data_IF_043787673309
#
_entry.id   IF_043787673309
#
_cell.length_a   1.000
_cell.length_b   1.000
_cell.length_c   1.000
_cell.angle_alpha   90.00
_cell.angle_beta   90.00
_cell.angle_gamma   90.00
#
_symmetry.space_group_name_H-M   'P 1'
#
loop_
_entity.id
_entity.type
_entity.pdbx_description
1 polymer ?
#
# COMPACT_ATOMS: atom_id res chain seq x y z
N UNK A 1 4.42 -3.06 -11.08
CA UNK A 1 4.44 -1.97 -10.79
C UNK A 1 5.63 -1.11 -11.58
N UNK A 2 5.46 -0.61 -13.06
CA UNK A 2 6.88 -0.13 -13.53
C UNK A 2 6.30 1.54 -13.55
N UNK A 3 5.69 1.87 -12.81
CA UNK A 3 5.09 3.26 -12.56
C UNK A 3 4.62 3.77 -11.48
N UNK A 4 4.72 4.95 -10.92
CA UNK A 4 3.73 5.53 -9.64
C UNK A 4 2.50 6.12 -10.38
N UNK A 5 1.71 5.86 -11.53
CA UNK A 5 0.61 6.45 -12.18
C UNK A 5 -0.26 6.23 -11.14
N UNK A 6 -0.75 8.07 -10.63
CA UNK A 6 -2.37 7.85 -9.42
C UNK A 6 -3.30 7.40 -10.48
N UNK A 7 -3.92 6.00 -10.36
CA UNK A 7 -5.18 6.04 -11.15
C UNK A 7 -6.66 6.55 -10.43
N UNK A 8 -6.08 6.90 -9.25
CA UNK A 8 -7.51 7.67 -8.22
C UNK A 8 -6.62 7.91 -6.89
N UNK A 9 -7.90 9.26 -6.37
CA UNK A 9 -7.15 10.19 -5.49
C UNK A 9 -8.31 10.70 -5.39
N UNK A 10 -8.83 9.99 -3.74
CA UNK A 10 -10.58 10.64 -3.34
C UNK A 10 -10.27 10.52 -2.17
N UNK A 11 -11.34 11.95 -1.47
CA UNK A 11 -10.75 12.37 -0.38
C UNK A 11 -12.66 12.25 -0.03
N UNK A 12 -13.18 12.32 1.29
CA UNK A 12 -14.63 12.65 1.65
C UNK A 12 -15.08 14.29 1.85
N UNK A 13 -13.75 15.28 2.16
CA UNK A 13 -14.50 16.25 1.94
C UNK A 13 -13.97 16.87 0.23
N UNK A 14 -15.14 17.21 -0.50
CA UNK A 14 -15.04 17.58 -1.81
C UNK A 14 -15.64 19.01 -1.96
N UNK A 15 -15.45 19.92 -2.95
CA UNK A 15 -16.30 21.02 -3.30
C UNK A 15 -16.84 21.00 -4.33
N UNK A 16 -17.62 21.51 -5.08
CA UNK A 16 -18.14 21.89 -6.34
C UNK A 16 -16.90 22.64 -7.07
N UNK A 17 -16.26 22.55 -8.32
CA UNK A 17 -15.55 23.33 -9.12
C UNK A 17 -16.29 24.59 -9.81
N UNK A 18 -17.78 24.60 -10.29
CA UNK A 18 -18.68 25.65 -10.21
C UNK A 18 -19.20 26.29 -9.59
N UNK A 19 -18.94 25.54 -7.89
CA UNK A 19 -19.36 26.68 -6.87
C UNK A 19 -18.11 26.70 -6.37
N UNK A 20 -16.77 26.53 -6.07
CA UNK A 20 -15.69 26.29 -4.87
C UNK A 20 -16.08 26.94 -3.61
N UNK A 21 -16.49 28.09 -3.67
CA UNK A 21 -16.87 28.66 -2.51
C UNK A 21 -18.46 28.06 -1.17
N UNK A 22 -18.89 27.51 -2.13
CA UNK A 22 -20.41 26.62 -1.24
C UNK A 22 -19.96 26.09 -0.33
N UNK A 23 -19.97 26.52 0.79
CA UNK A 23 -19.97 25.43 2.16
C UNK A 23 -21.43 24.77 2.73
N UNK A 24 -22.27 24.89 2.09
CA UNK A 24 -23.87 24.41 2.16
C UNK A 24 -23.96 23.04 2.71
N UNK A 25 -22.79 22.19 1.91
CA UNK A 25 -22.64 20.63 2.47
C UNK A 25 -22.28 20.57 3.17
N UNK A 26 -21.37 21.18 4.04
CA UNK A 26 -20.63 21.14 5.10
C UNK A 26 -21.07 21.64 6.50
N UNK A 27 -21.66 22.75 6.02
CA UNK A 27 -22.50 23.78 7.06
C UNK A 27 -24.16 24.35 6.80
N UNK A 28 -24.76 24.50 7.88
CA UNK A 28 -26.09 25.04 8.10
C UNK A 28 -25.74 26.48 7.51
N UNK A 29 -27.00 27.37 7.12
CA UNK A 29 -26.88 28.73 6.58
C UNK A 29 -26.86 29.33 7.33
N UNK A 30 -27.70 28.94 9.07
CA UNK A 30 -27.17 29.53 10.27
C UNK A 30 -25.58 29.49 10.50
N UNK A 31 -24.97 28.34 11.06
CA UNK A 31 -23.88 28.41 10.82
C UNK A 31 -23.02 29.38 9.83
N UNK A 32 -23.16 29.19 8.38
CA UNK A 32 -22.57 30.31 7.90
C UNK A 32 -22.36 31.91 7.78
N UNK A 33 -23.71 31.99 8.06
CA UNK A 33 -24.08 33.43 8.32
C UNK A 33 -23.28 33.65 9.64
N UNK A 34 -23.23 33.20 10.68
CA UNK A 34 -22.11 33.31 12.13
C UNK A 34 -21.13 33.00 12.06
N UNK A 35 -20.34 32.72 10.88
CA UNK A 35 -19.03 32.57 11.03
C UNK A 35 -18.46 34.27 10.60
N UNK A 36 -17.50 34.71 11.85
CA UNK A 36 -16.28 35.40 10.84
C UNK A 36 -15.66 35.19 9.52
N UNK A 37 -15.11 36.24 8.99
CA UNK A 37 -14.66 35.90 7.75
C UNK A 37 -13.25 35.42 7.77
N UNK A 38 -12.45 35.08 8.90
CA UNK A 38 -11.49 34.06 9.40
C UNK A 38 -11.93 32.91 9.79
N UNK A 39 -13.42 32.32 9.95
CA UNK A 39 -13.94 31.00 10.28
C UNK A 39 -14.22 30.61 8.84
N UNK A 40 -14.81 31.48 7.96
CA UNK A 40 -15.38 30.67 6.55
C UNK A 40 -14.00 31.01 5.29
N UNK A 41 -13.01 31.60 5.56
CA UNK A 41 -11.90 30.78 4.63
C UNK A 41 -10.82 30.11 5.31
N UNK A 42 -11.22 29.96 6.85
CA UNK A 42 -10.43 28.28 7.63
C UNK A 42 -11.19 27.23 7.00
N UNK A 43 -12.45 26.99 7.03
CA UNK A 43 -13.64 26.15 6.27
C UNK A 43 -13.07 26.46 5.00
N UNK A 44 -12.97 27.41 3.76
CA UNK A 44 -12.74 27.34 2.70
C UNK A 44 -11.75 26.59 2.39
N UNK A 45 -10.60 26.50 3.05
CA UNK A 45 -9.28 26.29 2.74
C UNK A 45 -9.67 24.91 3.02
N UNK A 46 -10.26 24.33 4.32
CA UNK A 46 -10.44 22.92 4.90
C UNK A 46 -11.04 22.12 3.80
N UNK A 47 -12.33 22.82 2.87
CA UNK A 47 -12.69 22.33 1.56
C UNK A 47 -12.03 21.85 0.61
N UNK A 48 -10.99 23.09 0.56
CA UNK A 48 -9.72 22.52 -0.60
C UNK A 48 -8.84 21.61 -0.86
N UNK A 49 -8.68 21.53 0.66
CA UNK A 49 -7.59 20.74 0.75
C UNK A 49 -7.23 19.82 0.26
N UNK A 50 -6.84 18.85 -0.29
CA UNK A 50 -6.10 17.70 -1.00
C UNK A 50 -5.80 16.80 0.10
N UNK A 51 -6.28 16.50 1.08
CA UNK A 51 -6.05 15.27 2.45
C UNK A 51 -4.97 14.52 1.61
N UNK A 52 -4.54 13.61 0.72
CA UNK A 52 -3.92 12.64 0.38
C UNK A 52 -2.48 13.37 -0.07
N UNK A 53 -2.24 14.55 -0.56
CA UNK A 53 -0.93 15.23 -0.55
C UNK A 53 -0.48 16.54 0.65
N UNK A 54 -1.65 17.42 1.33
CA UNK A 54 -1.58 18.24 1.79
C UNK A 54 -1.64 17.93 3.32
N UNK A 55 -2.43 16.74 4.07
CA UNK A 55 -2.48 16.24 5.36
C UNK A 55 -1.26 15.60 5.51
N UNK A 56 -0.60 15.78 6.92
CA UNK A 56 0.44 15.13 7.18
C UNK A 56 -0.04 14.20 8.73
N UNK A 57 0.44 13.28 8.92
CA UNK A 57 -0.08 12.66 10.09
C UNK A 57 1.20 11.33 10.40
N UNK A 58 1.16 11.04 11.70
CA UNK A 58 2.07 9.60 11.96
C UNK A 58 1.41 8.36 11.14
N UNK A 59 2.48 7.76 10.31
CA UNK A 59 1.89 6.50 9.18
C UNK A 59 1.67 5.22 10.07
N UNK A 60 2.30 5.31 11.36
CA UNK A 60 1.92 3.63 12.38
C UNK A 60 2.39 2.71 11.54
N UNK A 61 2.01 2.12 12.27
CA UNK A 61 2.64 0.30 11.10
C UNK A 61 2.95 0.06 9.91
N UNK A 62 2.28 1.32 9.22
CA UNK A 62 3.20 0.28 7.48
C UNK A 62 4.51 0.83 7.80
N UNK A 63 5.16 1.53 8.48
CA UNK A 63 6.20 2.30 8.86
C UNK A 63 7.02 0.85 8.82
N UNK A 64 6.86 0.30 9.67
CA UNK A 64 7.45 -0.96 9.77
C UNK A 64 7.95 -2.03 8.45
N UNK A 65 7.30 -1.77 7.63
CA UNK A 65 8.01 -2.21 6.42
C UNK A 65 9.04 -1.67 6.08
N UNK A 66 9.09 -0.08 6.09
CA UNK A 66 11.00 0.69 6.22
C UNK A 66 11.59 0.17 6.60
N UNK A 67 11.29 -0.09 7.90
CA UNK A 67 12.37 -0.59 9.05
C UNK A 67 12.70 -2.24 8.66
N UNK A 68 12.06 -3.17 8.43
CA UNK A 68 12.24 -4.42 8.16
C UNK A 68 13.46 -4.41 6.53
N UNK A 69 12.92 -3.61 6.12
CA UNK A 69 13.57 -3.34 4.44
C UNK A 69 15.07 -3.06 4.73
N UNK A 70 15.39 -1.80 5.63
CA UNK A 70 16.43 -1.20 6.01
C UNK A 70 17.07 -2.23 7.02
N UNK A 71 16.66 -2.69 7.90
CA UNK A 71 17.52 -3.74 8.22
C UNK A 71 18.46 -4.98 7.66
N UNK A 72 17.26 -5.35 6.24
CA UNK A 72 17.77 -6.55 5.30
C UNK A 72 18.49 -5.73 4.44
N UNK A 73 18.45 -4.46 3.94
CA UNK A 73 19.46 -3.72 3.14
C UNK A 73 21.26 -3.26 3.78
N UNK A 74 21.25 -3.34 5.37
CA UNK A 74 22.00 -2.87 5.77
C UNK A 74 22.38 -4.15 6.43
N UNK A 75 22.32 -5.66 6.41
CA UNK A 75 23.08 -6.71 6.62
C UNK A 75 22.88 -7.11 8.24
N UNK A 76 22.21 -5.84 8.65
CA UNK A 76 21.57 -6.66 10.38
C UNK A 76 20.81 -8.03 10.35
N UNK A 77 19.80 -8.01 9.19
CA UNK A 77 19.13 -9.62 9.55
C UNK A 77 19.45 -9.90 8.07
N UNK A 78 18.83 -11.42 7.83
CA UNK A 78 18.55 -11.43 6.28
C UNK A 78 17.30 -12.73 6.42
N UNK A 79 16.40 -12.38 7.53
CA UNK A 79 14.83 -12.78 7.55
C UNK A 79 14.70 -13.97 8.43
N UNK A 80 16.14 -14.47 8.72
CA UNK A 80 15.54 -15.82 9.69
C UNK A 80 16.10 -15.65 10.95
N UNK A 81 15.94 -14.36 11.62
CA UNK A 81 16.18 -13.60 13.10
C UNK A 81 15.24 -14.01 13.55
N UNK A 82 15.00 -14.20 15.12
CA UNK A 82 14.09 -14.60 16.17
C UNK A 82 14.23 -13.46 16.88
N UNK A 83 13.29 -12.28 17.38
CA UNK A 83 12.84 -11.41 18.62
C UNK A 83 12.14 -11.80 19.57
N UNK A 84 12.58 -11.42 20.80
CA UNK A 84 11.45 -12.13 22.03
C UNK A 84 10.87 -10.39 22.06
N UNK A 85 9.71 -10.76 22.18
CA UNK A 85 8.81 -9.86 22.81
C UNK A 85 8.02 -10.18 24.11
N UNK A 86 8.56 -9.05 24.99
CA UNK A 86 7.94 -8.71 26.48
C UNK A 86 6.94 -8.35 26.46
N UNK A 87 6.24 -7.24 25.71
CA UNK A 87 5.23 -6.50 25.12
C UNK A 87 6.29 -5.12 25.77
N UNK A 88 7.20 -4.52 25.47
CA UNK A 88 7.70 -3.69 25.85
C UNK A 88 9.23 -3.16 25.77
N UNK A 89 9.39 -2.08 25.32
CA UNK A 89 11.16 -1.67 25.31
C UNK A 89 11.30 -0.72 26.57
N UNK A 90 12.87 -0.84 27.31
CA UNK A 90 13.11 0.24 28.24
C UNK A 90 14.10 1.34 26.98
N UNK A 91 14.36 2.49 27.17
CA UNK A 91 14.52 3.04 26.30
C UNK A 91 14.71 4.85 27.29
N UNK A 92 15.86 4.04 27.59
CA UNK A 92 16.06 5.78 28.60
C UNK A 92 15.79 5.50 30.23
N UNK A 93 14.57 6.36 30.42
CA UNK A 93 13.80 6.02 31.31
C UNK A 93 12.28 5.64 31.05
N UNK A 94 11.81 5.68 29.89
CA UNK A 94 10.51 5.34 29.36
C UNK A 94 10.52 3.61 29.10
N UNK A 95 9.02 3.07 29.21
CA UNK A 95 8.39 2.42 28.87
C UNK A 95 8.11 2.35 27.32
N UNK A 96 8.58 1.99 26.43
CA UNK A 96 7.65 2.16 24.95
C UNK A 96 6.88 0.99 24.61
N UNK A 97 5.52 0.85 24.95
CA UNK A 97 4.51 -0.61 25.11
C UNK A 97 4.46 -0.88 23.22
N UNK A 98 4.55 -2.03 23.15
CA UNK A 98 4.09 -2.79 22.25
C UNK A 98 2.79 -2.86 22.01
N UNK A 99 1.88 -3.32 21.17
CA UNK A 99 0.66 -3.15 20.50
C UNK A 99 -0.12 -4.28 21.88
N UNK A 100 0.30 -5.53 21.65
CA UNK A 100 0.80 -6.49 22.60
C UNK A 100 1.16 -6.51 23.89
N UNK A 101 0.76 -5.75 24.64
CA UNK A 101 1.16 -5.98 26.07
C UNK A 101 1.53 -6.45 27.18
N UNK A 102 1.03 -7.97 26.77
CA UNK A 102 1.39 -9.06 27.13
C UNK A 102 2.72 -9.78 26.25
N UNK A 103 3.04 -9.34 25.52
CA UNK A 103 4.68 -9.61 24.78
C UNK A 103 4.07 -10.75 24.11
N UNK A 104 4.88 -11.01 22.28
CA UNK A 104 4.26 -11.83 21.34
C UNK A 104 5.12 -12.95 21.75
N UNK A 105 5.85 -13.18 22.99
CA UNK A 105 6.84 -14.32 22.80
C UNK A 105 8.07 -14.54 21.84
N UNK A 106 8.85 -15.82 21.81
CA UNK A 106 9.33 -15.46 20.18
C UNK A 106 9.00 -15.63 19.13
N UNK A 107 9.40 -14.90 18.66
CA UNK A 107 8.64 -14.54 17.05
C UNK A 107 10.19 -14.12 15.74
N UNK A 108 9.35 -14.49 14.64
CA UNK A 108 10.50 -14.79 13.24
C UNK A 108 10.12 -13.23 13.16
N UNK A 109 11.29 -12.61 12.14
CA UNK A 109 11.23 -11.44 11.38
C UNK A 109 9.86 -11.58 10.73
N UNK A 110 9.79 -12.43 10.07
CA UNK A 110 8.37 -12.43 9.73
C UNK A 110 6.91 -12.45 9.79
N UNK A 111 6.79 -12.98 11.20
CA UNK A 111 5.79 -12.73 11.75
C UNK A 111 5.75 -11.55 13.11
N UNK A 112 6.89 -10.96 13.15
CA UNK A 112 7.27 -9.71 13.56
C UNK A 112 6.19 -8.82 12.70
N UNK A 113 6.12 -9.00 11.06
CA UNK A 113 5.21 -8.07 10.39
C UNK A 113 3.69 -8.67 10.88
N UNK A 114 3.45 -9.83 10.46
CA UNK A 114 2.21 -10.30 10.46
C UNK A 114 1.31 -9.85 11.94
N UNK A 115 2.16 -9.93 12.74
CA UNK A 115 1.12 -9.72 14.37
C UNK A 115 1.92 -7.90 14.62
N UNK A 116 2.19 -7.58 13.79
CA UNK A 116 2.81 -5.59 13.81
C UNK A 116 3.64 -5.70 15.45
N UNK A 117 4.42 -6.19 15.26
CA UNK A 117 5.06 -6.08 16.88
C UNK A 117 6.32 -4.67 16.96
N UNK A 118 5.56 -3.83 17.85
CA UNK A 118 6.62 -2.87 17.72
C UNK A 118 7.61 -3.25 18.32
N UNK A 119 7.71 -4.30 19.59
CA UNK A 119 9.22 -4.69 20.51
C UNK A 119 10.31 -5.09 19.33
N UNK A 120 10.15 -6.33 18.42
CA UNK A 120 10.80 -6.39 17.33
C UNK A 120 11.39 -5.19 16.33
N UNK A 121 10.27 -4.55 16.06
CA UNK A 121 10.78 -3.58 15.48
C UNK A 121 11.94 -2.59 16.30
N UNK A 122 11.90 -2.21 17.09
CA UNK A 122 12.70 -1.37 18.24
C UNK A 122 13.83 -1.77 18.19
N UNK A 123 14.27 -3.40 18.87
CA UNK A 123 15.00 -4.24 18.47
C UNK A 123 16.27 -3.86 17.60
N UNK A 124 15.24 -3.78 16.46
CA UNK A 124 15.80 -4.21 15.01
C UNK A 124 16.51 -2.91 14.50
N UNK A 125 15.76 -1.79 14.95
CA UNK A 125 16.21 0.04 14.58
C UNK A 125 17.38 -0.30 15.61
N UNK A 126 17.63 -0.30 16.81
CA UNK A 126 19.10 -0.66 17.34
C UNK A 126 19.89 -0.87 16.91
N UNK A 127 19.50 -1.65 16.72
CA UNK A 127 20.46 -2.66 15.54
C UNK A 127 21.52 -2.17 14.05
N UNK A 128 20.36 -1.36 13.53
CA UNK A 128 20.62 -0.38 12.24
C UNK A 128 21.44 0.42 13.04
N UNK A 129 21.14 1.76 14.26
CA UNK A 129 21.52 2.60 14.08
C UNK A 129 21.11 3.76 13.55
N UNK A 130 21.04 5.01 14.05
CA UNK A 130 20.30 6.40 14.15
C UNK A 130 20.59 6.87 12.04
N UNK A 131 21.58 6.59 11.99
CA UNK A 131 22.27 7.35 10.72
C UNK A 131 22.06 6.50 9.70
N UNK A 132 22.01 5.17 9.33
CA UNK A 132 21.53 4.34 8.94
C UNK A 132 20.42 4.34 8.57
N UNK A 133 19.15 4.09 9.69
CA UNK A 133 17.70 4.33 9.68
C UNK A 133 17.26 5.72 9.34
N UNK A 134 17.86 6.73 9.52
CA UNK A 134 17.69 8.51 8.83
C UNK A 134 17.95 8.14 7.55
N UNK A 135 19.02 7.55 6.89
CA UNK A 135 19.39 7.98 5.26
C UNK A 135 18.30 6.95 4.88
N UNK A 136 17.94 6.18 5.09
CA UNK A 136 17.00 5.11 4.56
C UNK A 136 15.16 5.66 4.43
N UNK A 137 15.17 6.46 5.60
CA UNK A 137 13.86 7.33 5.41
C UNK A 137 13.61 8.12 4.44
N UNK A 138 14.87 8.63 4.04
CA UNK A 138 15.23 9.54 3.14
C UNK A 138 15.61 9.09 1.66
N UNK A 139 16.09 7.91 1.88
CA UNK A 139 15.71 7.01 0.64
C UNK A 139 14.42 6.47 0.24
N UNK A 140 13.59 6.51 0.84
CA UNK A 140 12.35 5.78 0.84
C UNK A 140 11.30 7.69 0.41
N UNK A 141 11.61 8.59 0.59
CA UNK A 141 11.10 9.14 0.40
C UNK A 141 10.50 10.71 1.04
N UNK A 142 10.53 9.99 2.54
CA UNK A 142 10.29 10.63 3.52
C UNK A 142 10.88 12.08 4.06
N UNK A 143 10.26 13.09 4.35
CA UNK A 143 10.82 14.66 4.59
C UNK A 143 10.90 15.39 3.17
N UNK A 144 11.00 14.85 2.23
CA UNK A 144 11.30 15.14 1.33
C UNK A 144 10.11 15.50 0.43
N UNK A 145 9.29 16.68 -0.35
CA UNK A 145 7.92 16.83 -2.08
C UNK A 145 8.35 15.54 -2.59
N UNK A 146 7.30 14.62 -3.06
CA UNK A 146 7.58 13.85 -4.05
C UNK A 146 7.63 14.64 -5.67
N UNK A 147 6.66 15.89 -5.27
CA UNK A 147 6.88 16.30 -6.77
C UNK A 147 5.73 16.24 -8.00
N UNK A 148 4.35 15.60 -7.41
CA UNK A 148 3.28 14.79 -7.96
C UNK A 148 2.73 16.39 -8.30
N UNK A 149 2.27 16.24 -9.58
CA UNK A 149 1.85 16.85 -10.44
C UNK A 149 0.93 18.13 -10.18
N UNK A 150 0.38 18.10 -9.18
CA UNK A 150 -0.75 19.01 -8.15
C UNK A 150 -0.12 19.69 -7.00
N UNK A 151 -1.12 20.62 -7.41
CA UNK A 151 -1.03 21.86 -6.25
C UNK A 151 -0.97 21.59 -4.77
N UNK A 152 -0.34 22.61 -3.86
CA UNK A 152 -0.32 22.28 -2.42
C UNK A 152 0.26 20.93 -1.61
N UNK A 153 1.06 20.28 -2.00
CA UNK A 153 1.92 19.03 -1.49
C UNK A 153 2.57 19.95 -0.70
N UNK A 154 2.21 19.25 0.75
CA UNK A 154 2.93 19.72 1.86
C UNK A 154 4.19 19.40 1.97
N UNK A 155 5.41 20.13 2.76
CA UNK A 155 6.56 20.29 3.25
C UNK A 155 7.00 19.44 4.38
N UNK A 156 6.94 18.19 4.37
CA UNK A 156 7.58 17.20 5.49
C UNK A 156 9.08 17.27 5.59
N UNK A 157 9.95 18.44 5.35
CA UNK A 157 11.13 18.30 5.87
C UNK A 157 11.19 18.54 7.12
N UNK A 158 10.54 19.45 7.91
CA UNK A 158 10.89 19.67 9.54
C UNK A 158 10.01 18.85 10.01
N UNK A 159 8.95 17.90 9.53
CA UNK A 159 8.30 16.50 10.25
C UNK A 159 8.96 15.55 10.53
N UNK A 160 10.53 15.07 10.21
CA UNK A 160 10.79 13.97 10.46
C UNK A 160 12.35 14.20 10.95
N UNK A 161 12.74 13.41 11.55
CA UNK A 161 14.87 13.74 12.51
C UNK A 161 15.53 13.24 11.79
N UNK A 162 16.22 14.27 11.83
CA UNK A 162 17.49 13.77 10.94
C UNK A 162 18.52 12.94 12.06
N UNK A 163 19.20 12.37 11.42
CA UNK A 163 20.45 11.92 12.37
C UNK A 163 21.15 12.68 13.38
N UNK A 164 21.21 13.86 13.26
CA UNK A 164 21.82 14.70 14.92
C UNK A 164 20.74 14.89 15.57
N UNK A 165 19.67 15.22 15.19
CA UNK A 165 18.30 15.59 15.58
C UNK A 165 18.00 14.62 16.75
N UNK A 166 18.10 13.01 16.08
CA UNK A 166 16.75 11.58 16.56
C UNK A 166 17.60 11.38 17.61
N UNK A 167 17.15 11.54 18.95
CA UNK A 167 17.23 10.70 20.38
C UNK A 167 17.09 8.94 19.95
N UNK A 168 17.49 8.46 21.24
CA UNK A 168 17.39 7.05 21.13
C UNK A 168 15.43 6.67 21.67
N UNK A 169 14.79 7.72 22.00
CA UNK A 169 12.78 7.36 22.28
C UNK A 169 12.76 7.29 20.74
N UNK A 170 13.19 8.83 20.20
CA UNK A 170 12.58 9.42 18.47
C UNK A 170 12.82 8.36 17.29
N UNK A 171 14.39 7.68 17.86
CA UNK A 171 14.62 6.32 17.10
C UNK A 171 13.60 5.15 17.23
N UNK A 172 13.45 4.56 18.59
CA UNK A 172 12.75 3.34 18.55
C UNK A 172 11.19 3.71 18.08
N UNK A 173 10.54 5.03 18.64
CA UNK A 173 8.88 5.04 17.71
C UNK A 173 8.72 5.30 16.49
N UNK A 174 10.20 5.91 15.79
CA UNK A 174 9.99 5.73 14.27
C UNK A 174 9.85 4.74 13.87
N UNK A 175 10.98 3.86 14.49
CA UNK A 175 10.78 2.32 13.95
C UNK A 175 9.30 1.84 13.54
N UNK A 176 8.33 2.52 14.01
CA UNK A 176 7.01 1.91 14.03
C UNK A 176 5.83 2.82 13.64
N UNK A 177 6.57 4.09 12.87
CA UNK A 177 5.75 4.71 12.15
C UNK A 177 4.84 6.30 13.69
N UNK A 178 5.67 6.29 14.21
CA UNK A 178 5.22 7.57 15.34
C UNK A 178 6.54 8.59 15.59
N UNK A 179 6.15 9.74 16.24
CA UNK A 179 6.76 10.91 16.21
C UNK A 179 7.66 10.89 15.14
N UNK A 180 7.27 11.10 13.81
CA UNK A 180 7.25 12.00 12.61
C UNK A 180 5.63 11.93 11.44
N UNK A 181 5.91 12.82 11.10
CA UNK A 181 4.70 12.95 9.80
C UNK A 181 5.17 12.54 8.55
N UNK A 182 4.39 11.88 7.62
CA UNK A 182 4.20 11.86 6.37
C UNK A 182 3.03 12.30 5.65
N UNK A 183 3.01 12.67 4.11
CA UNK A 183 1.68 12.52 3.60
C UNK A 183 1.39 11.17 3.00
N UNK A 184 0.07 11.07 2.56
CA UNK A 184 -0.04 9.10 1.99
C UNK A 184 0.40 9.48 0.69
N UNK A 185 1.23 10.75 0.31
CA UNK A 185 1.79 10.53 -1.13
C UNK A 185 3.26 10.17 -1.23
N UNK A 186 3.64 10.25 0.25
CA UNK A 186 5.46 9.69 0.40
C UNK A 186 5.26 8.27 0.90
N UNK A 187 4.11 7.97 1.53
CA UNK A 187 3.40 6.93 2.03
C UNK A 187 3.77 5.42 0.75
N UNK A 188 2.63 6.24 -0.22
CA UNK A 188 2.00 5.67 -1.38
C UNK A 188 3.62 5.27 -2.34
N UNK A 189 4.06 6.49 -2.78
CA UNK A 189 5.59 6.34 -3.08
C UNK A 189 6.83 5.52 -2.61
N UNK A 190 6.49 5.73 -1.87
CA UNK A 190 7.71 4.92 -1.00
C UNK A 190 7.57 3.09 -0.37
N UNK A 191 6.08 3.39 -0.54
CA UNK A 191 5.70 1.74 -0.21
C UNK A 191 5.88 0.78 -2.09
N UNK A 192 5.13 2.02 -2.57
CA UNK A 192 5.40 1.00 -4.14
C UNK A 192 6.77 0.86 -4.68
N UNK A 193 7.63 1.82 -4.26
CA UNK A 193 8.85 1.14 -4.75
C UNK A 193 9.27 -0.39 -3.45
N UNK A 194 8.89 -0.44 -2.45
CA UNK A 194 9.28 -1.80 -1.51
C UNK A 194 8.58 -2.54 -2.63
N UNK A 195 7.53 -2.92 -2.98
CA UNK A 195 6.66 -3.98 -3.69
C UNK A 195 7.12 -4.38 -5.00
N UNK A 196 7.56 -3.18 -5.16
CA UNK A 196 8.02 -3.22 -7.31
C UNK A 196 9.41 -3.63 -7.54
N UNK A 197 10.07 -4.20 -6.43
CA UNK A 197 11.53 -4.79 -6.54
C UNK A 197 12.48 -3.46 -6.10
N UNK A 198 12.30 -2.26 -5.76
CA UNK A 198 12.98 -1.52 -5.26
C UNK A 198 13.06 -0.08 -5.70
N UNK A 199 11.98 -0.08 -6.85
CA UNK A 199 12.58 1.25 -8.03
C UNK A 199 11.42 2.33 -7.48
N UNK A 200 12.07 3.19 -7.31
CA UNK A 200 11.40 4.60 -6.28
C UNK A 200 10.92 5.25 -7.74
N UNK A 201 9.74 5.58 -8.08
CA UNK A 201 9.21 6.53 -9.73
C UNK A 201 8.47 7.82 -9.10
N UNK A 202 8.65 8.89 -9.57
CA UNK A 202 7.87 9.99 -9.45
C UNK A 202 6.57 9.83 -9.81
N UNK A 203 5.91 10.13 -8.43
CA UNK A 203 3.93 10.00 -8.77
C UNK A 203 3.82 11.52 -9.69
N UNK A 204 2.33 10.54 -10.27
CA UNK A 204 2.24 11.38 -11.38
C UNK A 204 0.60 11.20 -11.48
N UNK A 205 -0.55 11.87 -11.61
CA UNK A 205 -1.49 12.18 -11.98
C UNK A 205 -1.80 12.25 -13.76
N UNK A 206 -0.98 13.37 -14.25
CA UNK A 206 -1.25 13.60 -15.68
C UNK A 206 -0.98 12.33 -16.34
N UNK A 207 -1.34 12.04 -17.21
CA UNK A 207 -0.80 10.26 -18.58
C UNK A 207 -0.58 11.17 -19.60
N UNK A 208 -1.30 12.38 -20.21
CA UNK A 208 -1.17 12.71 -21.31
C UNK A 208 -1.73 13.71 -21.37
N UNK A 209 -1.64 14.70 -22.47
CA UNK A 209 -1.98 16.28 -22.72
C UNK A 209 -2.87 15.84 -24.06
N UNK A 210 -3.76 16.41 -24.74
CA UNK A 210 -4.74 16.28 -25.63
C UNK A 210 -5.02 17.30 -26.03
N UNK A 211 -5.16 17.77 -27.99
CA UNK A 211 -6.29 18.45 -28.06
C UNK A 211 -7.84 18.17 -28.31
N UNK A 212 -8.90 19.47 -28.24
CA UNK A 212 -9.67 18.88 -28.33
C UNK A 212 -10.66 17.92 -29.44
N UNK A 213 -9.78 18.32 -30.61
CA UNK A 213 -10.24 16.84 -31.20
C UNK A 213 -9.88 15.82 -31.02
N UNK A 214 -8.46 15.41 -29.73
CA UNK A 214 -8.16 14.45 -29.57
C UNK A 214 -7.10 13.93 -29.59
N UNK A 215 -6.25 14.79 -30.58
CA UNK A 215 -4.36 14.52 -31.07
C UNK A 215 -3.79 14.15 -29.14
N UNK A 216 -2.96 13.71 -29.14
CA UNK A 216 -1.74 13.92 -28.15
C UNK A 216 -1.06 14.63 -28.00
N UNK A 217 -0.63 15.77 -27.97
CA UNK A 217 0.21 16.71 -27.82
C UNK A 217 1.16 16.34 -27.09
N UNK A 218 1.45 15.71 -25.90
CA UNK A 218 2.45 15.31 -24.86
C UNK A 218 1.62 13.96 -24.02
N UNK A 219 2.92 13.12 -23.63
CA UNK A 219 2.47 11.98 -22.63
C UNK A 219 3.82 11.84 -21.34
N UNK A 220 3.01 11.97 -20.32
CA UNK A 220 3.92 11.71 -19.16
C UNK A 220 4.37 10.66 -19.22
N UNK A 221 6.04 10.26 -19.22
CA UNK A 221 6.47 8.94 -19.15
C UNK A 221 6.56 8.86 -17.74
N UNK A 222 6.76 6.82 -17.32
CA UNK A 222 7.27 6.96 -16.13
C UNK A 222 8.79 7.75 -15.48
N UNK A 223 8.86 8.45 -14.37
CA UNK A 223 10.57 8.82 -14.18
C UNK A 223 10.64 8.12 -13.08
N UNK A 224 11.93 7.46 -13.08
CA UNK A 224 12.69 6.78 -12.13
C UNK A 224 13.22 7.40 -11.70
N UNK A 225 13.36 7.35 -10.24
CA UNK A 225 14.50 8.41 -9.50
C UNK A 225 15.16 8.16 -9.11
N UNK A 226 15.23 6.79 -8.34
CA UNK A 226 16.31 6.06 -7.74
C UNK A 226 15.61 4.50 -7.01
N UNK A 227 16.70 3.96 -6.95
CA UNK A 227 16.31 2.46 -6.64
C UNK A 227 16.60 2.33 -4.76
N UNK A 228 15.75 1.74 -4.15
CA UNK A 228 15.86 1.95 -2.73
C UNK A 228 15.70 1.10 -1.91
N UNK A 229 16.01 -0.59 -2.29
CA UNK A 229 16.17 -1.88 -1.90
C UNK A 229 16.32 -3.29 -2.81
N UNK A 230 16.83 -3.84 -2.76
CA UNK A 230 17.26 -5.28 -3.40
C UNK A 230 15.89 -6.14 -4.00
N UNK A 231 15.81 -6.65 -4.81
CA UNK A 231 14.68 -7.29 -5.80
C UNK A 231 14.34 -8.64 -4.92
N UNK A 232 15.30 -9.42 -3.94
CA UNK A 232 15.45 -10.23 -2.75
C UNK A 232 14.39 -9.30 -1.64
N UNK A 233 14.61 -8.27 -0.85
CA UNK A 233 14.06 -8.04 0.30
C UNK A 233 12.75 -7.34 -0.23
N UNK A 234 12.72 -7.12 -1.39
CA UNK A 234 10.96 -6.84 -1.85
C UNK A 234 10.02 -8.12 -2.01
N UNK A 235 11.06 -9.21 -2.64
CA UNK A 235 10.33 -10.75 -2.45
C UNK A 235 9.80 -10.87 -0.93
N UNK A 236 10.94 -10.82 0.10
CA UNK A 236 10.62 -11.06 1.45
C UNK A 236 9.34 -10.63 2.33
N UNK A 237 8.97 -9.10 1.81
CA UNK A 237 8.37 -8.02 2.50
C UNK A 237 7.11 -8.85 1.85
N UNK A 238 7.16 -8.26 0.44
CA UNK A 238 5.37 -8.98 0.01
C UNK A 238 5.19 -10.53 0.51
N UNK A 239 6.16 -11.48 0.21
CA UNK A 239 5.58 -12.52 1.20
C UNK A 239 5.36 -12.38 2.54
N UNK A 240 5.60 -11.64 3.05
CA UNK A 240 5.19 -11.61 5.01
C UNK A 240 4.29 -10.88 4.56
N UNK A 241 3.78 -9.57 4.29
CA UNK A 241 2.61 -8.83 3.95
C UNK A 241 1.35 -9.32 3.39
N UNK A 242 1.76 -11.04 2.39
CA UNK A 242 0.51 -12.14 1.77
C UNK A 242 0.31 -12.86 3.17
N UNK A 243 1.06 -12.71 3.75
CA UNK A 243 0.62 -13.26 4.93
C UNK A 243 0.06 -12.82 6.45
N UNK A 244 0.37 -11.72 6.00
CA UNK A 244 -0.56 -10.60 7.04
C UNK A 244 -2.05 -10.57 7.14
N UNK A 245 -2.18 -10.57 5.91
CA UNK A 245 -3.95 -10.79 5.34
C UNK A 245 -4.07 -11.95 5.30
N UNK A 246 -3.14 -13.23 5.35
CA UNK A 246 -4.27 -14.75 4.97
C UNK A 246 -4.46 -14.58 6.60
N UNK A 247 -3.20 -14.51 7.67
CA UNK A 247 -3.39 -14.74 8.82
C UNK A 247 -3.33 -14.08 10.24
N UNK A 248 -2.80 -12.70 9.32
CA UNK A 248 -2.60 -11.57 10.46
C UNK A 248 -3.01 -10.66 11.07
N UNK A 249 -2.91 -9.28 11.25
CA UNK A 249 -3.44 -8.58 11.22
C UNK A 249 -4.54 -7.79 10.41
N UNK A 250 -3.78 -8.08 9.33
CA UNK A 250 -4.36 -7.07 7.56
C UNK A 250 -5.86 -8.30 7.04
N UNK A 251 -5.90 -9.53 8.07
CA UNK A 251 -7.22 -10.45 7.98
C UNK A 251 -8.52 -9.67 7.29
N UNK A 252 -9.06 -8.94 7.42
CA UNK A 252 -10.65 -8.23 6.85
C UNK A 252 -10.01 -7.37 5.57
N UNK A 253 -8.63 -7.16 5.48
CA UNK A 253 -8.87 -6.66 3.53
C UNK A 253 -8.45 -7.74 2.97
N UNK A 254 -8.61 -9.43 2.64
CA UNK A 254 -8.64 -10.05 1.90
C UNK A 254 -9.49 -9.83 1.34
N UNK A 255 -8.86 -10.60 -0.37
CA UNK A 255 -10.13 -10.09 -1.39
C UNK A 255 -10.39 -11.08 -2.04
N UNK A 256 -11.54 -11.94 -2.07
CA UNK A 256 -12.02 -13.23 -2.56
C UNK A 256 -11.60 -13.92 -4.05
N UNK A 257 -10.48 -15.16 -4.45
CA UNK A 257 -10.30 -14.83 -5.93
C UNK A 257 -8.67 -14.12 -6.06
N UNK A 258 -8.36 -13.26 -5.13
CA UNK A 258 -6.92 -12.69 -5.02
C UNK A 258 -6.19 -12.66 -4.19
N UNK A 259 -4.90 -13.21 -4.53
CA UNK A 259 -3.91 -13.00 -3.58
C UNK A 259 -3.14 -11.33 -3.35
N UNK A 260 -3.37 -10.94 -2.21
CA UNK A 260 -3.52 -9.62 -1.60
C UNK A 260 -1.98 -9.38 -0.33
N UNK A 261 -1.39 -8.33 -0.49
CA UNK A 261 -0.81 -8.35 0.57
C UNK A 261 -0.51 -7.24 1.14
N UNK A 262 -0.60 -6.57 2.66
CA UNK A 262 -0.72 -5.33 2.71
C UNK A 262 -0.42 -5.15 4.10
N UNK A 263 -0.33 -3.89 4.73
CA UNK A 263 -0.11 -3.80 6.01
C UNK A 263 -1.26 -2.45 6.85
N UNK A 264 -1.52 -3.31 8.17
CA UNK A 264 -2.50 -2.17 8.80
C UNK A 264 -1.56 -1.10 9.38
N UNK A 265 -2.41 0.16 9.44
CA UNK A 265 -2.28 1.70 10.50
C UNK A 265 -2.99 1.86 11.65
N UNK A 266 -2.88 1.69 12.64
CA UNK A 266 -3.22 2.15 14.03
C UNK A 266 -2.32 3.55 14.63
N UNK A 267 -2.39 4.86 14.75
CA UNK A 267 -1.96 6.17 14.98
C UNK A 267 -3.28 6.91 15.96
N UNK A 268 -2.95 6.99 17.03
CA UNK A 268 -3.51 7.78 18.21
C UNK A 268 -3.35 9.28 18.05
N UNK A 269 -3.79 10.32 17.78
CA UNK A 269 -3.85 11.42 17.43
C UNK A 269 -3.40 11.88 18.41
N UNK A 270 -2.16 13.24 18.26
CA UNK A 270 -2.16 14.31 20.04
C UNK A 270 -3.19 14.92 20.10
N UNK A 271 -3.48 15.31 21.65
CA UNK A 271 -2.60 14.89 22.82
C UNK A 271 -2.83 13.72 22.65
N UNK A 272 -2.17 12.33 23.64
CA UNK A 272 -1.81 10.94 23.94
C UNK A 272 -3.34 11.09 24.83
N UNK A 273 -4.03 10.41 24.33
CA UNK A 273 -5.38 9.14 25.72
C UNK A 273 -6.35 10.41 24.97
N UNK A 274 -6.49 10.95 24.67
CA UNK A 274 -7.99 11.73 23.57
C UNK A 274 -8.95 10.79 23.11
N UNK A 275 -8.29 9.07 22.66
CA UNK A 275 -9.03 8.81 22.03
C UNK A 275 -9.53 9.04 20.91
N UNK A 276 -8.29 9.36 20.01
CA UNK A 276 -8.92 10.03 18.53
C UNK A 276 -7.53 9.31 17.37
N UNK A 277 -8.30 8.81 16.35
CA UNK A 277 -6.91 7.95 15.96
C UNK A 277 -7.37 8.04 14.13
N UNK A 278 -5.92 7.89 13.97
CA UNK A 278 -6.18 7.71 12.69
C UNK A 278 -5.82 6.31 11.96
N UNK A 279 -6.84 5.75 11.47
CA UNK A 279 -6.57 4.30 10.68
C UNK A 279 -6.10 4.43 9.38
N UNK A 280 -5.47 3.41 9.46
CA UNK A 280 -4.87 2.84 7.79
C UNK A 280 -4.51 1.74 7.46
N UNK A 281 -5.06 1.27 6.16
CA UNK A 281 -4.74 0.01 5.46
C UNK A 281 -3.99 0.23 4.01
N UNK A 282 -2.37 -0.12 3.97
CA UNK A 282 -1.82 0.28 2.29
C UNK A 282 -1.95 -1.43 1.87
N UNK A 283 -2.46 -1.78 0.87
CA UNK A 283 -2.27 -2.95 0.42
C UNK A 283 -2.01 -3.01 -1.38
N UNK A 284 -1.82 -4.41 -1.89
CA UNK A 284 -1.50 -4.60 -3.38
C UNK A 284 -1.99 -5.51 -3.79
N UNK A 285 -2.43 -5.84 -4.96
CA UNK A 285 -2.17 -6.93 -5.59
C UNK A 285 -1.98 -6.92 -7.05
N UNK A 286 -1.53 -8.37 -7.95
CA UNK A 286 -1.61 -9.71 -7.21
C UNK A 286 -0.05 -9.33 -6.25
N UNK A 287 0.57 -10.53 -5.39
CA UNK A 287 1.47 -10.23 -4.46
C UNK A 287 3.03 -10.60 -5.11
N UNK A 288 2.67 -11.55 -5.71
CA UNK A 288 4.22 -12.20 -6.94
C UNK A 288 4.80 -11.20 -7.56
N UNK A 289 3.87 -10.20 -8.62
CA UNK A 289 3.87 -9.05 -9.02
C UNK A 289 2.52 -8.00 -9.52
N UNK A 290 3.07 -6.86 -8.47
CA UNK A 290 1.89 -5.99 -8.08
C UNK A 290 1.66 -5.23 -8.85
N UNK A 291 0.67 -5.03 -9.35
CA UNK A 291 -0.26 -4.34 -10.51
C UNK A 291 -0.97 -3.38 -9.70
N UNK A 292 -1.71 -3.34 -8.61
CA UNK A 292 -2.56 -2.12 -8.09
C UNK A 292 -2.35 -2.04 -6.55
N UNK A 293 -1.49 -0.75 -6.65
CA UNK A 293 -1.37 -0.44 -4.94
C UNK A 293 -2.63 0.71 -4.73
N UNK A 294 -3.25 0.19 -3.27
CA UNK A 294 -4.07 1.40 -2.68
C UNK A 294 -3.46 1.68 -1.56
N UNK A 295 -4.22 2.53 -0.97
CA UNK A 295 -4.02 3.37 0.42
C UNK A 295 -5.47 3.79 0.96
N UNK A 296 -6.06 3.57 1.71
CA UNK A 296 -7.31 3.86 2.89
C UNK A 296 -6.48 4.72 3.91
N UNK A 297 -6.96 6.04 4.36
CA UNK A 297 -6.80 6.42 5.57
C UNK A 297 -8.32 6.80 5.84
N UNK A 298 -8.48 6.44 7.56
CA UNK A 298 -9.88 7.43 8.01
C UNK A 298 -9.35 7.84 9.04
N UNK A 299 -9.36 9.28 9.10
CA UNK A 299 -9.07 9.89 10.13
C UNK A 299 -10.41 10.01 11.01
N UNK A 300 -9.88 9.64 12.00
CA UNK A 300 -11.01 9.78 13.38
C UNK A 300 -12.45 9.36 12.89
N UNK A 301 -12.67 8.18 12.94
CA UNK A 301 -13.89 7.38 12.48
C UNK A 301 -14.83 7.74 13.81
N UNK A 302 -16.00 8.05 13.03
CA UNK A 302 -17.31 8.10 13.79
C UNK A 302 -17.83 7.21 14.78
N UNK A 303 -17.11 6.40 15.38
CA UNK A 303 -17.31 5.44 16.17
C UNK A 303 -16.71 5.39 17.74
N UNK A 304 -17.58 4.84 18.95
CA UNK A 304 -16.98 5.00 20.17
C UNK A 304 -15.73 4.38 20.27
N UNK A 305 -15.88 3.40 19.69
CA UNK A 305 -13.91 2.76 19.47
C UNK A 305 -13.71 3.25 18.05
N UNK A 306 -12.47 4.03 18.26
CA UNK A 306 -11.79 4.63 17.16
C UNK A 306 -10.39 3.53 17.01
N UNK A 307 -10.09 2.62 17.77
CA UNK A 307 -8.91 2.22 17.56
C UNK A 307 -8.69 0.79 16.87
N UNK A 308 -9.59 0.84 15.82
CA UNK A 308 -9.79 -0.78 14.96
C UNK A 308 -9.47 -0.26 13.58
N UNK A 309 -8.40 -0.55 13.26
CA UNK A 309 -8.06 -0.92 11.87
C UNK A 309 -8.73 -1.47 10.91
N UNK A 310 -9.75 -2.41 11.30
CA UNK A 310 -10.60 -3.12 10.28
C UNK A 310 -11.49 -1.99 9.55
N UNK A 311 -11.75 -0.94 9.74
CA UNK A 311 -12.46 0.00 9.00
C UNK A 311 -11.43 0.61 7.65
N UNK A 312 -10.36 0.81 7.71
CA UNK A 312 -9.61 0.75 6.56
C UNK A 312 -9.13 -0.16 5.62
N UNK A 313 -9.06 -1.78 6.42
CA UNK A 313 -9.10 -2.87 6.35
C UNK A 313 -10.12 -3.70 5.23
N UNK A 314 -11.40 -3.53 5.62
CA UNK A 314 -13.02 -3.67 5.16
C UNK A 314 -12.78 -2.40 4.06
N UNK A 315 -12.79 -1.23 3.75
CA UNK A 315 -12.85 -0.23 2.57
C UNK A 315 -12.01 -0.96 1.48
N UNK A 316 -10.91 -1.08 1.75
CA UNK A 316 -9.92 -1.52 0.92
C UNK A 316 -10.22 -2.80 0.31
N UNK A 317 -10.98 -3.94 0.99
CA UNK A 317 -11.46 -5.11 0.34
C UNK A 317 -12.33 -4.67 -0.56
N UNK A 318 -13.34 -4.04 0.21
CA UNK A 318 -14.36 -3.72 -0.92
C UNK A 318 -13.71 -3.32 -2.23
N UNK A 319 -13.21 -1.87 -2.31
CA UNK A 319 -12.55 -1.20 -3.04
C UNK A 319 -11.99 -2.79 -4.67
N UNK A 320 -10.75 -2.83 -3.80
CA UNK A 320 -10.25 -3.97 -4.65
C UNK A 320 -10.84 -5.01 -5.15
N UNK A 321 -12.28 -5.47 -4.06
CA UNK A 321 -12.98 -6.54 -5.07
C UNK A 321 -13.50 -5.96 -6.46
N UNK A 322 -13.79 -4.62 -6.13
CA UNK A 322 -14.43 -3.89 -7.76
C UNK A 322 -13.71 -4.05 -8.53
N UNK A 323 -12.44 -3.12 -8.33
CA UNK A 323 -10.81 -2.99 -9.03
C UNK A 323 -10.33 -3.37 -9.89
N UNK A 324 -10.07 -4.49 -8.57
CA UNK A 324 -9.22 -6.03 -9.51
C UNK A 324 -9.79 -6.51 -10.94
N UNK A 325 -10.82 -6.95 -11.12
CA UNK A 325 -11.78 -7.34 -12.11
C UNK A 325 -11.83 -6.32 -13.09
N UNK A 326 -11.71 -5.13 -12.72
CA UNK A 326 -12.24 -4.00 -13.28
C UNK A 326 -10.83 -4.25 -14.26
N UNK A 327 -9.68 -3.46 -13.53
CA UNK A 327 -8.45 -3.55 -14.14
C UNK A 327 -8.22 -4.90 -14.95
N UNK A 328 -8.93 -5.86 -14.90
CA UNK A 328 -8.55 -7.14 -15.58
C UNK A 328 -6.79 -7.82 -15.22
N UNK A 329 -7.41 -7.67 -13.65
CA UNK A 329 -6.00 -8.35 -12.91
C UNK A 329 -6.96 -9.62 -12.71
N UNK A 330 -5.23 -10.57 -12.86
CA UNK A 330 -5.69 -12.24 -12.69
C UNK A 330 -5.82 -12.44 -11.20
N UNK A 331 -6.85 -13.83 -11.24
CA UNK A 331 -7.20 -13.82 -10.45
C UNK A 331 -6.45 -15.14 -10.06
N UNK A 332 -5.95 -15.42 -8.57
CA UNK A 332 -4.78 -16.53 -7.97
C UNK A 332 -4.81 -17.60 -8.63
N UNK A 333 -6.33 -18.54 -9.33
CA UNK A 333 -6.73 -19.19 -10.02
C UNK A 333 -5.48 -19.61 -11.35
N UNK A 334 -5.91 -18.37 -12.14
CA UNK A 334 -5.72 -17.97 -13.30
C UNK A 334 -3.84 -17.86 -13.02
N UNK A 335 -3.46 -17.52 -12.50
CA UNK A 335 -1.68 -16.98 -12.30
C UNK A 335 -1.27 -18.39 -12.13
N UNK A 336 -2.28 -19.55 -11.32
CA UNK A 336 -1.60 -21.03 -11.21
C UNK A 336 -1.65 -20.98 -12.82
N UNK A 337 -2.49 -21.43 -13.50
CA UNK A 337 -2.98 -21.89 -14.52
C UNK A 337 -1.74 -21.25 -15.68
N UNK A 338 -1.30 -20.46 -15.62
CA UNK A 338 -0.77 -19.62 -16.60
C UNK A 338 0.94 -20.11 -16.34
N UNK A 339 1.12 -20.15 -15.01
CA UNK A 339 2.40 -20.72 -14.60
C UNK A 339 3.21 -22.22 -14.96
N UNK A 340 1.64 -23.12 -14.93
CA UNK A 340 1.58 -24.46 -15.07
C UNK A 340 1.65 -24.68 -16.36
N UNK A 341 1.47 -23.94 -17.27
CA UNK A 341 1.23 -23.74 -18.64
C UNK A 341 2.77 -23.19 -19.07
N UNK A 342 2.96 -22.50 -18.64
CA UNK A 342 4.60 -21.88 -18.65
C UNK A 342 5.78 -22.73 -18.22
N UNK A 343 5.74 -23.69 -17.78
CA UNK A 343 6.70 -24.75 -17.10
C UNK A 343 6.06 -25.70 -17.87
N UNK A 344 5.39 -26.19 -18.83
CA UNK A 344 4.98 -26.97 -19.78
C UNK A 344 5.99 -26.76 -20.62
N UNK A 345 5.59 -26.00 -21.23
CA UNK A 345 6.07 -25.08 -22.40
C UNK A 345 7.81 -25.26 -22.55
N UNK A 346 8.42 -24.34 -21.28
CA UNK A 346 9.38 -24.67 -20.87
C UNK A 346 10.76 -26.10 -21.27
N UNK A 347 9.49 -27.33 -20.35
CA UNK A 347 10.26 -28.40 -20.42
C UNK A 347 9.86 -29.02 -21.84
N UNK A 348 8.93 -28.86 -23.12
CA UNK A 348 9.21 -29.47 -23.64
C UNK A 348 10.25 -28.29 -24.93
N UNK A 349 10.57 -27.06 -25.10
CA UNK A 349 11.51 -26.81 -25.39
C UNK A 349 12.79 -27.12 -25.35
N UNK A 350 12.84 -27.60 -23.53
CA UNK A 350 14.06 -27.88 -23.40
C UNK A 350 14.33 -29.57 -23.66
N UNK A 351 13.84 -30.19 -24.01
CA UNK A 351 13.37 -31.77 -24.62
C UNK A 351 13.78 -31.54 -25.96
N UNK A 352 13.37 -30.71 -26.58
CA UNK A 352 13.34 -30.08 -28.05
C UNK A 352 14.90 -29.62 -28.13
N UNK A 353 15.31 -29.11 -27.37
CA UNK A 353 16.90 -28.68 -27.60
C UNK A 353 17.87 -29.58 -27.47
N UNK A 354 17.44 -31.09 -26.51
CA UNK A 354 18.42 -31.94 -25.92
C UNK A 354 18.31 -33.08 -27.02
N UNK A 355 17.08 -33.16 -27.99
CA UNK A 355 17.46 -33.92 -28.94
C UNK A 355 18.02 -33.52 -30.53
N UNK A 356 18.78 -32.21 -30.42
CA UNK A 356 19.08 -31.63 -31.37
C UNK A 356 20.75 -32.03 -31.26
N UNK A 357 21.09 -32.54 -29.97
CA UNK A 357 22.61 -32.95 -29.65
C UNK A 357 22.97 -34.64 -29.86
N UNK A 358 21.40 -35.35 -30.40
CA UNK A 358 21.99 -36.95 -30.86
C UNK A 358 22.00 -37.08 -31.57
N UNK A 359 22.25 -36.50 -32.97
CA UNK A 359 22.32 -37.75 -34.30
C UNK A 359 23.71 -38.83 -34.40
N UNK A 360 23.08 -39.65 -33.44
CA UNK A 360 23.37 -41.13 -34.31
C UNK A 360 22.40 -42.07 -33.38
N UNK A 361 22.13 -42.78 -34.05
CA UNK A 361 21.09 -44.07 -34.36
C UNK A 361 20.57 -44.99 -32.98
N UNK A 362 19.85 -44.93 -32.79
CA UNK A 362 18.74 -46.06 -32.69
C UNK A 362 17.38 -46.05 -31.73
N UNK A 363 16.55 -46.09 -32.93
CA UNK A 363 14.79 -45.67 -32.68
C UNK A 363 14.49 -46.30 -31.69
N UNK A 364 14.18 -46.08 -30.26
CA UNK A 364 13.23 -46.80 -29.03
C UNK A 364 12.39 -46.16 -29.05
N UNK A 365 10.66 -46.71 -29.54
CA UNK A 365 9.99 -46.20 -29.31
C UNK A 365 9.44 -45.79 -27.85
N UNK A 366 9.09 -44.65 -27.24
CA UNK A 366 8.80 -44.76 -26.02
C UNK A 366 7.41 -45.22 -25.34
N UNK A 367 7.15 -45.27 -24.11
CA UNK A 367 5.98 -46.43 -23.80
C UNK A 367 5.23 -45.32 -23.59
N UNK A 368 3.72 -45.30 -24.08
CA UNK A 368 2.79 -44.02 -24.05
C UNK A 368 1.98 -44.28 -23.24
N UNK A 369 2.07 -45.11 -22.02
CA UNK A 369 0.63 -45.62 -21.34
C UNK A 369 0.82 -45.59 -20.05
N UNK A 370 1.76 -44.49 -19.55
CA UNK A 370 1.44 -43.66 -18.22
C UNK A 370 0.82 -42.40 -17.64
N UNK A 371 0.34 -41.22 -18.73
CA UNK A 371 -0.08 -40.46 -18.80
C UNK A 371 -1.46 -39.97 -19.13
N UNK A 372 -2.12 -41.02 -19.03
CA UNK A 372 -3.48 -40.83 -19.65
C UNK A 372 -4.45 -40.63 -17.93
N UNK A 373 -3.90 -40.72 -16.72
CA UNK A 373 -5.10 -40.87 -15.17
C UNK A 373 -5.36 -39.58 -15.04
N UNK A 374 -4.86 -38.57 -15.43
CA UNK A 374 -5.34 -37.27 -14.34
C UNK A 374 -5.87 -35.72 -14.97
N UNK A 375 -6.63 -35.96 -16.19
CA UNK A 375 -7.22 -34.93 -16.87
C UNK A 375 -8.70 -35.41 -16.88
N UNK A 376 -9.20 -35.47 -15.64
CA UNK A 376 -10.59 -35.72 -15.71
C UNK A 376 -10.92 -33.79 -15.74
N UNK A 377 -11.18 -33.43 -16.63
CA UNK A 377 -11.60 -31.89 -16.91
C UNK A 377 -13.17 -31.68 -15.60
N UNK A 378 -13.16 -30.69 -15.29
CA UNK A 378 -14.52 -30.28 -14.43
C UNK A 378 -15.53 -29.95 -15.47
N UNK A 379 -16.72 -30.91 -15.70
CA UNK A 379 -18.06 -30.41 -16.54
C UNK A 379 -18.37 -29.49 -15.24
N UNK A 380 -18.59 -28.46 -16.03
CA UNK A 380 -19.42 -27.09 -15.82
C UNK A 380 -18.04 -25.58 -16.01
N UNK A 381 -17.58 -25.34 -16.81
CA UNK A 381 -17.34 -24.31 -17.31
C UNK A 381 -18.84 -23.20 -17.61
N UNK A 382 -19.07 -22.46 -16.84
CA UNK A 382 -20.26 -21.62 -16.94
C UNK A 382 -19.07 -20.44 -17.69
N UNK A 383 -18.66 -19.60 -19.30
CA UNK A 383 -17.92 -18.73 -19.20
C UNK A 383 -18.75 -17.71 -18.45
N UNK A 384 -18.04 -17.35 -17.55
CA UNK A 384 -18.22 -15.53 -17.05
C UNK A 384 -17.95 -14.35 -18.32
N UNK A 385 -18.76 -14.42 -19.52
CA UNK A 385 -18.66 -13.13 -19.96
C UNK A 385 -17.59 -12.28 -19.13
N UNK A 386 -16.82 -11.69 -20.00
CA UNK A 386 -15.71 -10.57 -19.32
C UNK A 386 -17.14 -8.96 -19.20
N UNK A 387 -17.19 -8.71 -17.84
CA UNK A 387 -18.42 -7.89 -17.40
C UNK A 387 -18.22 -6.74 -17.96
N UNK A 388 -18.78 -5.73 -19.20
CA UNK A 388 -18.11 -4.53 -19.91
C UNK A 388 -19.33 -3.45 -19.23
N UNK A 389 -18.67 -3.70 -17.25
CA UNK A 389 -18.96 -3.00 -16.62
C UNK A 389 -18.30 -1.08 -16.83
N UNK A 390 -19.58 -0.41 -17.31
CA UNK A 390 -19.02 1.13 -17.35
C UNK A 390 -19.47 1.81 -16.29
N UNK A 391 -19.76 1.33 -14.92
CA UNK A 391 -19.87 2.32 -13.80
C UNK A 391 -19.52 1.50 -12.69
N UNK A 392 -18.95 1.53 -11.88
CA UNK A 392 -18.70 1.27 -10.73
C UNK A 392 -18.82 1.68 -9.73
N UNK A 393 -20.06 1.15 -8.44
CA UNK A 393 -20.05 2.41 -7.30
C UNK A 393 -19.95 1.52 -6.38
N UNK A 394 -19.02 2.06 -5.18
CA UNK A 394 -18.85 1.54 -3.58
C UNK A 394 -19.04 2.68 -3.06
N UNK A 395 -20.25 2.08 -1.98
CA UNK A 395 -20.89 2.36 -1.11
C UNK A 395 -20.43 2.06 0.61
N UNK A 396 -20.23 2.87 1.61
CA UNK A 396 -20.18 2.30 2.98
C UNK A 396 -20.50 3.90 3.78
N UNK A 397 -21.69 3.37 4.82
CA UNK A 397 -22.27 4.11 5.69
C UNK A 397 -22.74 5.93 4.35
N UNK A 398 -22.28 6.62 4.93
CA UNK A 398 -22.46 8.41 3.94
C UNK A 398 -21.82 8.38 2.81
N UNK A 399 -20.65 7.16 2.85
CA UNK A 399 -19.70 7.49 1.73
C UNK A 399 -20.21 6.46 0.13
N UNK A 400 -19.86 7.07 -0.84
CA UNK A 400 -20.33 6.73 -2.08
C UNK A 400 -19.12 6.99 -3.12
N UNK A 401 -18.99 5.85 -3.88
CA UNK A 401 -17.64 6.40 -4.44
C UNK A 401 -17.77 5.94 -6.16
N UNK A 402 -17.99 6.57 -7.38
CA UNK A 402 -18.75 6.14 -8.17
C UNK A 402 -17.56 6.58 -9.46
N UNK A 403 -17.03 5.54 -10.06
CA UNK A 403 -15.90 5.48 -11.12
C UNK A 403 -16.73 5.03 -12.17
N UNK A 404 -16.04 5.59 -13.53
CA UNK A 404 -16.94 5.13 -14.68
C UNK A 404 -15.91 5.21 -15.66
N UNK A 405 -16.13 4.49 -16.72
CA UNK A 405 -15.13 3.71 -17.77
C UNK A 405 -15.44 4.83 -19.04
N UNK A 406 -14.82 5.92 -19.30
CA UNK A 406 -14.83 5.87 -20.92
C UNK A 406 -13.20 6.24 -21.29
N UNK A 407 -12.67 5.03 -21.88
CA UNK A 407 -11.51 4.58 -22.07
C UNK A 407 -9.94 5.28 -21.17
N UNK A 408 -10.45 5.67 -19.93
CA UNK A 408 -9.76 5.84 -18.45
C UNK A 408 -10.93 6.06 -17.26
N UNK A 409 -10.24 5.85 -16.22
CA UNK A 409 -10.66 6.01 -14.87
C UNK A 409 -11.05 7.46 -14.62
N UNK A 410 -12.28 7.82 -14.44
CA UNK A 410 -12.64 8.75 -14.00
C UNK A 410 -13.34 8.66 -12.71
N UNK A 411 -12.85 9.79 -11.62
CA UNK A 411 -14.34 9.80 -10.52
C UNK A 411 -14.83 10.79 -10.93
N UNK A 412 -16.35 10.15 -10.96
CA UNK A 412 -17.32 11.25 -11.42
C UNK A 412 -17.85 11.77 -10.12
N UNK A 413 -18.14 11.06 -8.58
CA UNK A 413 -18.65 12.02 -7.79
C UNK A 413 -18.60 10.96 -6.38
N UNK A 414 -18.25 11.46 -5.47
CA UNK A 414 -18.42 10.70 -3.75
C UNK A 414 -19.25 11.88 -2.94
N UNK A 415 -20.01 10.87 -2.64
CA UNK A 415 -21.43 11.30 -2.04
C UNK A 415 -21.54 10.64 -0.20
N UNK A 416 -21.87 11.79 0.47
CA UNK A 416 -22.05 11.19 1.58
C UNK A 416 -23.56 9.93 1.72
#
# INVERSE_FOLDING_TARGET
LGTTVLQALASSRTFDLNNPRDLTKYYTDFEIENMSEEQKTEALNNIWLNFAISSTYEPGSPSKIFTVATAMEEGVINGNETYYCDGYQVVGQRKIHCANKNGHGTITVEEAIIQSCNDAMMQMVFAIGKDKFSKFQQLFGFGKKTDIDLPGEADTSKLIHTSETMRADDLATNSFGQNYNSTMIEMVAGFASVINGGMYYKPHVVKEVRTLEGEIIDTVEPLLIRETISPSTAEFLNKAMYRTVEEGTGFPAKVPGYDVGGKTGTSEKYPRGSGNYILSFIGFAPTENPEVLCYIVVDEPNSDDQAHSYFASRLFQRIMAEVLPYMNVYTSEEIKVEKKQKKIEESIQNNENSSKVYETDEYVEPDITTFEEEISAPENEEIIEKSTLKEITVEEGNLKINLKRENNIEIQSISK
#
